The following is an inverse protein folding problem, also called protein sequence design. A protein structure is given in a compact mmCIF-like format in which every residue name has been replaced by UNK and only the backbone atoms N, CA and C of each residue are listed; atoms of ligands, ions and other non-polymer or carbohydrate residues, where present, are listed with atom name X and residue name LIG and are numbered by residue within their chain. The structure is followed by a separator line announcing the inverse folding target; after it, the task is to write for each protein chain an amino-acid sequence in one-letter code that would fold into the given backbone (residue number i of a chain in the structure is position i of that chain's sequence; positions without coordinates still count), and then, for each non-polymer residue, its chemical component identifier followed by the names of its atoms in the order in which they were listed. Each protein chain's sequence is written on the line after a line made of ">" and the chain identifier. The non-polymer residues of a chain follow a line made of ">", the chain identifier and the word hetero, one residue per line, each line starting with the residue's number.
data_IF_539065206564
#
_entry.id   IF_539065206564
#
_cell.length_a   1.000
_cell.length_b   1.000
_cell.length_c   1.000
_cell.angle_alpha   90.00
_cell.angle_beta   90.00
_cell.angle_gamma   90.00
#
_symmetry.space_group_name_H-M   'P 1'
#
loop_
_entity.id
_entity.type
_entity.pdbx_description
1 polymer ?
#
# COMPACT_ATOMS: atom_id res chain seq x y z
N UNK A 1 7.37 17.49 -22.57
CA UNK A 1 7.96 17.67 -21.47
C UNK A 1 8.07 17.05 -20.43
N UNK A 2 7.24 16.38 -20.62
CA UNK A 2 6.85 15.95 -19.23
C UNK A 2 7.13 14.55 -18.93
N UNK A 3 7.86 13.78 -20.61
CA UNK A 3 8.10 12.00 -20.52
C UNK A 3 9.04 12.07 -19.40
N UNK A 4 10.36 12.96 -19.28
CA UNK A 4 11.51 12.89 -18.39
C UNK A 4 11.44 12.81 -17.02
N UNK A 5 10.48 13.81 -16.59
CA UNK A 5 9.57 13.79 -15.28
C UNK A 5 9.62 13.01 -15.04
N UNK A 6 7.91 12.31 -15.56
CA UNK A 6 7.56 11.53 -15.48
C UNK A 6 8.33 10.23 -15.23
N UNK A 7 9.46 9.89 -16.08
CA UNK A 7 10.44 8.49 -15.86
C UNK A 7 10.98 8.87 -14.72
N UNK A 8 11.38 9.92 -14.22
CA UNK A 8 12.29 10.11 -12.92
C UNK A 8 11.30 10.22 -11.67
N UNK A 9 10.05 10.31 -11.62
CA UNK A 9 9.59 9.77 -10.67
C UNK A 9 8.54 9.01 -10.51
N UNK A 10 8.81 7.66 -11.58
CA UNK A 10 8.19 6.69 -11.44
C UNK A 10 9.45 5.80 -10.95
N UNK A 11 10.73 6.10 -11.57
CA UNK A 11 12.06 5.64 -11.28
C UNK A 11 12.04 5.70 -9.35
N UNK A 12 12.02 6.98 -8.85
CA UNK A 12 11.58 7.11 -7.43
C UNK A 12 10.97 6.29 -6.37
N UNK A 13 9.97 6.52 -7.13
CA UNK A 13 8.47 5.43 -6.91
C UNK A 13 9.16 4.14 -6.63
N UNK A 14 9.44 3.67 -7.69
CA UNK A 14 9.76 2.13 -7.92
C UNK A 14 11.15 1.77 -6.93
N UNK A 15 12.19 2.92 -6.53
CA UNK A 15 13.02 2.62 -5.76
C UNK A 15 12.24 2.75 -4.20
N UNK A 16 11.64 3.16 -3.86
CA UNK A 16 11.02 3.25 -2.35
C UNK A 16 10.06 2.59 -2.31
N UNK A 17 9.20 1.51 -3.46
CA UNK A 17 8.61 0.66 -3.08
C UNK A 17 9.88 -0.53 -2.87
N UNK A 18 10.68 -0.64 -3.58
CA UNK A 18 11.53 -1.54 -3.45
C UNK A 18 12.23 -1.77 -2.15
N UNK A 19 12.40 -0.61 -1.50
CA UNK A 19 12.88 -0.25 0.04
C UNK A 19 11.48 -0.93 1.17
N UNK A 20 10.49 -0.44 0.06
CA UNK A 20 8.91 -0.38 1.29
C UNK A 20 9.42 -2.32 1.34
N UNK A 21 9.29 -2.93 0.43
CA UNK A 21 8.74 -4.54 0.68
C UNK A 21 10.32 -4.86 1.28
N UNK A 22 11.22 -4.63 1.03
CA UNK A 22 12.58 -5.18 1.96
C UNK A 22 12.59 -4.90 3.48
N UNK A 23 11.80 -3.36 3.66
CA UNK A 23 11.52 -3.46 5.36
C UNK A 23 10.39 -4.43 6.24
N UNK A 24 9.18 -4.69 4.72
CA UNK A 24 8.11 -5.72 5.35
C UNK A 24 8.99 -6.86 5.17
N UNK A 25 9.89 -7.20 4.44
CA UNK A 25 10.52 -8.65 4.21
C UNK A 25 11.32 -8.92 5.76
N UNK A 26 12.13 -7.96 6.05
CA UNK A 26 13.53 -7.82 7.30
C UNK A 26 12.51 -7.53 8.67
N UNK A 27 11.69 -6.84 8.57
CA UNK A 27 11.53 -6.29 10.00
C UNK A 27 9.88 -7.04 10.30
N UNK A 28 9.22 -6.92 9.37
CA UNK A 28 7.80 -7.52 9.94
C UNK A 28 7.40 -8.97 9.84
N UNK A 29 7.90 -9.53 8.33
CA UNK A 29 7.71 -10.63 8.24
C UNK A 29 8.89 -11.65 8.64
N UNK A 30 10.20 -10.87 9.14
CA UNK A 30 11.60 -11.76 9.20
C UNK A 30 11.73 -13.12 8.68
N UNK A 31 11.62 -12.53 7.07
CA UNK A 31 12.28 -13.77 6.77
C UNK A 31 12.95 -13.52 5.27
N UNK A 32 14.17 -14.59 5.25
CA UNK A 32 15.50 -14.04 4.26
C UNK A 32 14.53 -13.83 2.53
N UNK A 33 15.63 -13.48 1.56
CA UNK A 33 14.98 -13.64 0.08
C UNK A 33 14.28 -14.73 -0.29
N UNK A 34 15.01 -15.94 -0.06
CA UNK A 34 14.48 -17.12 -0.44
C UNK A 34 13.34 -17.49 -0.08
N UNK A 35 13.20 -17.52 1.15
CA UNK A 35 11.76 -17.44 2.04
C UNK A 35 10.82 -16.79 1.65
N UNK A 36 10.69 -15.56 1.24
CA UNK A 36 9.67 -14.87 0.88
C UNK A 36 9.28 -14.95 -0.78
N UNK A 37 10.52 -14.83 -1.54
CA UNK A 37 10.52 -15.37 -3.12
C UNK A 37 9.45 -16.37 -2.99
N UNK A 38 9.62 -17.74 -2.19
CA UNK A 38 9.00 -18.73 -2.53
C UNK A 38 7.34 -18.81 -2.19
N UNK A 39 6.88 -17.84 -1.25
CA UNK A 39 6.03 -17.70 -0.64
C UNK A 39 5.01 -16.66 -1.74
N UNK A 40 5.99 -15.59 -2.33
CA UNK A 40 5.36 -14.95 -3.11
C UNK A 40 5.43 -15.30 -4.74
N UNK A 41 5.92 -16.46 -4.97
CA UNK A 41 5.77 -17.17 -6.55
C UNK A 41 6.75 -16.58 -7.52
N UNK A 42 8.12 -16.01 -6.14
CA UNK A 42 9.04 -15.20 -7.53
C UNK A 42 10.34 -16.26 -7.57
N UNK A 43 11.32 -15.67 -8.47
CA UNK A 43 13.16 -16.32 -7.78
C UNK A 43 13.63 -15.41 -6.63
N UNK A 44 14.52 -16.07 -5.73
CA UNK A 44 14.92 -15.19 -5.11
C UNK A 44 15.69 -14.05 -6.10
N UNK A 45 16.44 -14.33 -6.84
CA UNK A 45 17.09 -13.23 -7.68
C UNK A 45 16.11 -12.30 -8.33
N UNK A 46 14.79 -12.46 -8.53
CA UNK A 46 14.00 -11.26 -9.11
C UNK A 46 13.29 -10.77 -7.88
N UNK A 47 13.36 -11.34 -6.97
CA UNK A 47 12.88 -10.57 -5.29
C UNK A 47 14.17 -9.88 -5.17
N UNK A 48 15.40 -9.96 -5.32
CA UNK A 48 16.48 -8.70 -4.80
C UNK A 48 16.43 -7.95 -5.85
N UNK A 49 16.27 -7.77 -7.08
CA UNK A 49 15.59 -6.84 -8.51
C UNK A 49 14.53 -5.73 -8.09
N UNK A 50 14.06 -6.05 -7.01
CA UNK A 50 12.67 -5.63 -7.05
C UNK A 50 12.93 -4.61 -5.63
N UNK A 51 13.52 -5.26 -4.62
CA UNK A 51 13.88 -4.76 -3.55
C UNK A 51 14.85 -3.74 -3.71
N UNK A 52 15.91 -3.95 -4.88
CA UNK A 52 17.03 -2.83 -5.00
C UNK A 52 15.93 -1.71 -6.24
N UNK A 53 15.13 -2.08 -6.77
CA UNK A 53 14.45 -0.57 -7.31
C UNK A 53 14.75 -0.72 -9.06
N UNK A 54 14.73 -2.14 -9.24
CA UNK A 54 14.82 -2.33 -10.89
C UNK A 54 13.92 -3.49 -11.43
N UNK A 55 13.20 -3.89 -10.62
CA UNK A 55 11.85 -4.83 -11.62
C UNK A 55 10.78 -4.35 -10.04
N UNK A 56 9.24 -4.63 -10.90
CA UNK A 56 8.31 -4.57 -9.83
C UNK A 56 7.54 -5.93 -9.79
N UNK A 57 7.00 -5.97 -8.91
CA UNK A 57 6.49 -7.58 -8.23
C UNK A 57 5.10 -7.60 -9.45
N UNK A 58 4.36 -8.88 -9.56
CA UNK A 58 3.47 -8.75 -10.25
C UNK A 58 2.48 -8.60 -9.59
N UNK A 59 1.18 -8.20 -10.18
CA UNK A 59 -0.25 -8.70 -9.59
C UNK A 59 -0.15 -9.64 -8.54
N UNK A 60 -0.05 -10.60 -9.17
CA UNK A 60 -0.24 -12.26 -8.32
C UNK A 60 0.76 -11.97 -6.94
N UNK A 61 2.05 -11.83 -7.36
CA UNK A 61 3.14 -11.63 -6.31
C UNK A 61 2.50 -10.75 -4.99
N UNK A 62 2.14 -9.40 -5.58
CA UNK A 62 1.46 -8.38 -4.45
C UNK A 62 0.42 -8.64 -3.89
N UNK A 63 -0.63 -9.29 -4.38
CA UNK A 63 -1.99 -10.40 -3.89
C UNK A 63 -0.79 -10.92 -2.29
N UNK A 64 -0.24 -12.06 -3.02
CA UNK A 64 0.01 -12.85 -2.04
C UNK A 64 0.98 -12.26 -0.91
N UNK A 65 1.83 -10.97 -1.18
CA UNK A 65 2.79 -10.25 0.09
C UNK A 65 1.81 -9.68 0.84
N UNK A 66 0.07 -9.12 0.14
CA UNK A 66 -0.77 -8.63 1.10
C UNK A 66 -1.52 -9.30 1.91
N UNK A 67 -1.77 -10.41 1.40
CA UNK A 67 -2.32 -11.75 2.38
C UNK A 67 -0.99 -12.09 3.34
N UNK A 68 0.35 -11.99 3.03
CA UNK A 68 1.16 -12.59 3.74
C UNK A 68 1.35 -11.55 5.06
N UNK A 69 1.81 -10.17 5.07
CA UNK A 69 1.69 -9.13 5.09
C UNK A 69 0.50 -8.38 6.27
N UNK A 70 -0.18 -8.81 5.68
CA UNK A 70 -1.73 -7.71 6.04
C UNK A 70 -1.52 -6.26 5.76
N UNK A 71 -0.31 -5.66 5.44
CA UNK A 71 -1.03 -4.57 4.10
C UNK A 71 -1.43 -4.03 3.58
N UNK A 72 -2.10 -3.47 3.00
CA UNK A 72 -2.90 -3.55 1.69
C UNK A 72 -1.87 -3.38 0.26
N UNK A 73 -2.32 -3.28 -0.53
CA UNK A 73 -1.37 -3.27 -1.95
C UNK A 73 -1.70 -1.78 -2.21
N UNK A 74 -2.38 -0.86 -1.75
CA UNK A 74 -2.41 0.72 -1.37
C UNK A 74 -1.08 1.08 -1.19
N UNK A 75 -0.80 0.43 0.35
CA UNK A 75 0.47 0.83 1.08
C UNK A 75 1.67 0.12 0.25
N UNK A 76 1.80 -0.45 -0.08
CA UNK A 76 2.73 -1.59 -0.67
C UNK A 76 3.94 -1.04 -1.92
N UNK A 77 2.24 -0.66 -2.82
CA UNK A 77 2.40 -0.17 -4.31
C UNK A 77 2.96 1.56 -4.25
N UNK A 78 2.08 2.32 -3.32
CA UNK A 78 1.63 3.33 -3.26
C UNK A 78 2.13 4.09 -2.14
N UNK A 79 2.57 3.64 -0.68
CA UNK A 79 3.05 3.82 -0.11
C UNK A 79 1.44 5.19 0.87
N UNK A 80 0.67 4.22 0.51
CA UNK A 80 -0.43 5.47 1.71
C UNK A 80 -0.63 4.19 2.98
N UNK A 81 -0.94 5.47 3.99
CA UNK A 81 -0.49 4.51 4.94
C UNK A 81 -1.46 4.12 5.80
N UNK A 82 -1.05 2.43 5.86
CA UNK A 82 -2.24 1.94 6.50
C UNK A 82 -3.23 2.30 7.71
N UNK A 83 -1.98 2.85 8.47
CA UNK A 83 -2.50 3.41 10.17
C UNK A 83 -3.93 4.34 10.14
N UNK A 84 -4.09 5.54 8.82
CA UNK A 84 -5.36 5.86 9.21
C UNK A 84 -6.55 5.41 8.79
N UNK A 85 -6.19 3.75 7.75
CA UNK A 85 -7.34 3.22 7.11
C UNK A 85 -7.70 2.18 8.41
N UNK A 86 -6.84 1.77 9.17
CA UNK A 86 -6.98 0.81 10.17
C UNK A 86 -7.65 1.75 11.46
N UNK A 87 -7.14 2.98 11.98
CA UNK A 87 -7.77 3.93 12.91
C UNK A 87 -9.33 4.36 12.33
N UNK A 88 -9.42 4.25 10.63
CA UNK A 88 -10.64 4.92 10.60
C UNK A 88 -11.98 4.06 10.35
N UNK A 89 -11.49 2.95 10.26
CA UNK A 89 -12.20 1.12 11.03
C UNK A 89 -12.48 1.01 12.39
N UNK A 90 -11.38 1.21 13.09
CA UNK A 90 -11.95 1.04 14.63
C UNK A 90 -12.74 1.65 14.69
N UNK A 91 -12.42 3.41 14.60
CA UNK A 91 -13.37 4.24 14.98
C UNK A 91 -14.86 4.00 14.39
N UNK A 92 -15.18 3.20 13.22
CA UNK A 92 -16.35 3.23 12.66
C UNK A 92 -16.99 1.82 13.31
N UNK A 93 -16.40 0.74 13.99
CA UNK A 93 -16.68 -0.39 14.35
C UNK A 93 -17.27 0.08 16.25
N UNK A 94 -17.48 1.48 16.25
CA UNK A 94 -17.25 1.85 17.74
C UNK A 94 -19.14 2.35 17.79
N UNK A 95 -19.38 2.78 16.51
CA UNK A 95 -21.01 3.36 16.21
C UNK A 95 -21.53 2.52 15.93
N UNK A 96 -23.19 3.08 16.34
CA UNK A 96 -24.18 2.18 15.57
C UNK A 96 -24.25 2.82 13.97
N UNK A 97 -25.26 1.78 13.42
CA UNK A 97 -25.54 1.89 12.10
C UNK A 97 -26.25 2.98 11.79
N UNK A 98 -26.96 3.76 12.55
CA UNK A 98 -27.80 4.93 12.64
C UNK A 98 -26.96 6.05 12.99
N UNK A 99 -25.55 5.85 13.88
CA UNK A 99 -24.70 7.18 14.37
C UNK A 99 -23.70 7.14 12.75
N UNK A 100 -23.44 6.15 12.10
CA UNK A 100 -22.59 6.17 11.02
C UNK A 100 -23.45 6.86 10.07
N UNK A 101 -24.56 6.29 9.92
CA UNK A 101 -25.89 7.35 8.70
C UNK A 101 -25.85 8.96 9.04
N UNK A 102 -26.10 9.17 10.47
CA UNK A 102 -25.81 10.57 10.71
C UNK A 102 -24.70 11.28 10.31
N UNK A 103 -23.32 10.40 10.18
CA UNK A 103 -22.46 10.93 10.80
C UNK A 103 -21.95 10.88 8.86
N UNK A 104 -22.33 10.41 8.25
CA UNK A 104 -22.34 10.45 6.60
C UNK A 104 -23.40 11.64 6.26
N UNK A 105 -23.77 11.97 6.50
CA UNK A 105 -25.06 12.88 6.52
C UNK A 105 -24.32 14.17 6.94
N UNK A 106 -24.10 14.15 7.95
CA UNK A 106 -22.83 15.38 8.22
C UNK A 106 -21.64 15.44 7.24
N UNK A 107 -20.92 14.65 6.81
CA UNK A 107 -20.02 15.05 5.65
C UNK A 107 -20.48 15.28 4.52
N UNK A 108 -21.41 14.88 3.90
CA UNK A 108 -21.87 15.17 2.78
C UNK A 108 -22.40 16.54 2.63
N UNK A 109 -23.08 17.13 3.58
CA UNK A 109 -23.55 18.09 4.04
C UNK A 109 -22.16 19.19 3.97
N UNK A 110 -21.58 18.74 4.47
CA UNK A 110 -20.16 19.86 4.77
C UNK A 110 -19.27 19.67 3.37
N UNK A 111 -19.54 18.79 2.85
CA UNK A 111 -18.78 18.78 1.38
C UNK A 111 -19.61 19.82 0.23
N UNK A 112 -21.24 19.66 0.50
CA UNK A 112 -21.77 20.27 -0.20
C UNK A 112 -21.09 22.00 -0.02
N UNK A 113 -21.17 22.22 1.29
CA UNK A 113 -21.05 23.98 1.67
C UNK A 113 -19.70 24.39 1.25
N UNK A 114 -19.03 23.23 1.14
CA UNK A 114 -16.85 23.33 1.17
C UNK A 114 -16.70 23.65 -0.75
N UNK A 115 -18.03 22.85 -1.86
CA UNK A 115 -17.85 23.31 -3.11
C UNK A 115 -18.46 24.47 -3.30
N UNK A 116 -19.60 24.38 -2.47
CA UNK A 116 -20.18 25.78 -2.92
C UNK A 116 -19.62 27.11 -3.28
N UNK A 117 -19.18 27.69 -4.57
CA UNK A 117 -18.80 28.51 -4.52
C UNK A 117 -19.25 29.66 -5.84
#
# INVERSE_FOLDING_TARGET
>A
MSKNFDVSIEKQDQILRGKRIKYIRENELRLNKTDLAKQIGVSSQFLGLVEEGKSNLTFRSIKLLRNLSGHSADYIIFELDDTVIDKTQIYLQRYTENELIGALDMLKELCFVLNRK
#
